data_IF_724525718171
#
_entry.id   IF_724525718171
#
_cell.length_a   1.000
_cell.length_b   1.000
_cell.length_c   1.000
_cell.angle_alpha   90.00
_cell.angle_beta   90.00
_cell.angle_gamma   90.00
#
_symmetry.space_group_name_H-M   'P 1'
#
loop_
_entity.id
_entity.type
_entity.pdbx_description
1 polymer ?
#
# COMPACT_ATOMS: atom_id res chain seq x y z
N UNK A 1 15.81 -51.97 -13.61
CA UNK A 1 16.69 -51.25 -13.77
C UNK A 1 16.29 -50.86 -14.76
N UNK A 2 16.43 -49.42 -14.91
CA UNK A 2 16.56 -48.35 -15.81
C UNK A 2 17.25 -47.16 -15.28
N UNK A 3 18.30 -46.43 -16.16
CA UNK A 3 19.53 -46.11 -15.90
C UNK A 3 19.03 -44.11 -15.69
N UNK A 4 19.04 -43.44 -14.77
CA UNK A 4 19.55 -41.87 -14.95
C UNK A 4 20.22 -41.57 -15.73
N UNK A 5 20.43 -40.65 -16.89
CA UNK A 5 20.97 -39.98 -17.71
C UNK A 5 21.42 -38.82 -17.07
N UNK A 6 22.36 -38.56 -16.74
CA UNK A 6 22.56 -36.95 -15.91
C UNK A 6 23.26 -36.16 -17.26
N UNK A 7 22.74 -35.28 -18.01
CA UNK A 7 23.46 -34.32 -18.63
C UNK A 7 24.16 -33.19 -17.44
N UNK A 8 25.57 -33.42 -17.94
CA UNK A 8 26.41 -32.40 -17.25
C UNK A 8 26.83 -31.26 -18.59
N UNK A 9 26.66 -29.72 -17.90
CA UNK A 9 26.98 -28.90 -19.13
C UNK A 9 27.86 -28.47 -18.75
N UNK A 10 29.51 -28.26 -18.62
CA UNK A 10 30.20 -27.38 -18.57
C UNK A 10 29.98 -25.88 -19.38
N UNK A 11 30.03 -24.93 -18.56
CA UNK A 11 30.10 -24.08 -18.88
C UNK A 11 31.88 -23.35 -18.88
N UNK A 12 32.93 -23.09 -20.10
CA UNK A 12 34.25 -22.36 -19.93
C UNK A 12 33.65 -21.10 -19.84
N UNK A 13 34.37 -20.12 -19.44
CA UNK A 13 34.01 -18.55 -19.17
C UNK A 13 35.38 -18.10 -20.37
N UNK A 14 34.50 -17.01 -21.03
CA UNK A 14 35.34 -15.94 -21.65
C UNK A 14 35.11 -14.74 -20.65
N UNK A 15 36.71 -13.99 -20.22
CA UNK A 15 36.62 -12.76 -19.67
C UNK A 15 36.77 -11.38 -20.64
N UNK A 16 36.01 -10.69 -20.60
CA UNK A 16 36.18 -9.41 -21.67
C UNK A 16 36.32 -8.13 -20.65
N UNK A 17 37.45 -7.33 -20.82
CA UNK A 17 37.59 -6.17 -20.44
C UNK A 17 36.84 -5.19 -21.31
N UNK A 18 36.03 -4.24 -20.46
CA UNK A 18 35.75 -2.51 -20.99
C UNK A 18 36.44 -1.65 -19.81
N UNK A 19 36.92 -0.51 -20.18
CA UNK A 19 37.68 0.18 -19.69
C UNK A 19 36.36 1.85 -19.67
N UNK A 20 37.08 2.62 -18.48
CA UNK A 20 36.10 3.85 -18.16
C UNK A 20 36.27 5.07 -19.44
N UNK A 21 35.31 5.71 -19.13
CA UNK A 21 35.43 7.51 -19.14
C UNK A 21 34.18 8.15 -18.83
N UNK A 22 34.41 8.91 -17.95
CA UNK A 22 32.73 10.14 -17.75
C UNK A 22 33.77 10.99 -18.69
N UNK A 23 32.74 12.28 -18.21
CA UNK A 23 33.20 13.57 -18.63
C UNK A 23 32.27 14.57 -16.92
N UNK A 24 32.61 15.07 -16.36
CA UNK A 24 32.16 15.91 -15.50
C UNK A 24 31.32 17.37 -15.85
N UNK A 25 30.61 17.53 -15.22
CA UNK A 25 30.39 18.97 -14.20
C UNK A 25 30.43 20.00 -15.20
N UNK A 26 29.50 20.88 -14.95
CA UNK A 26 29.05 21.93 -13.90
C UNK A 26 28.18 22.69 -14.24
N UNK A 27 27.51 23.28 -13.25
CA UNK A 27 26.72 25.10 -13.17
C UNK A 27 26.00 25.18 -11.79
N UNK A 28 26.84 25.98 -11.07
CA UNK A 28 26.01 26.87 -9.84
C UNK A 28 24.87 27.55 -9.72
N UNK A 29 23.88 27.33 -8.92
CA UNK A 29 22.96 28.11 -8.29
C UNK A 29 22.97 29.97 -8.36
N UNK A 30 22.58 30.89 -8.72
CA UNK A 30 22.17 32.22 -8.06
C UNK A 30 21.56 32.61 -6.91
N UNK A 31 21.61 32.82 -6.09
CA UNK A 31 21.44 33.28 -4.74
C UNK A 31 20.49 34.85 -5.12
N UNK A 32 19.20 34.96 -4.69
CA UNK A 32 18.54 36.34 -4.47
C UNK A 32 18.05 36.36 -2.79
N UNK A 33 18.58 36.79 -2.29
CA UNK A 33 18.22 37.57 -0.53
C UNK A 33 16.98 38.52 -0.73
N UNK A 34 16.03 38.78 0.53
CA UNK A 34 15.43 39.73 0.30
C UNK A 34 15.06 39.84 1.78
N UNK A 35 15.50 41.33 1.67
CA UNK A 35 15.83 41.88 3.58
C UNK A 35 14.33 42.80 3.43
N UNK A 36 13.25 42.46 4.44
CA UNK A 36 12.53 43.52 4.88
C UNK A 36 12.26 44.35 6.31
N UNK A 37 13.58 45.05 6.96
CA UNK A 37 13.22 44.87 8.36
C UNK A 37 12.86 46.70 8.37
N UNK A 38 11.33 46.37 9.37
CA UNK A 38 10.44 47.76 9.44
C UNK A 38 10.30 47.69 10.49
N UNK A 39 10.50 48.97 11.31
CA UNK A 39 10.61 49.26 13.14
C UNK A 39 9.03 50.05 13.12
N UNK A 40 8.91 50.09 14.32
CA UNK A 40 8.06 50.98 14.95
C UNK A 40 7.21 50.80 16.39
N UNK A 41 8.14 52.39 17.30
CA UNK A 41 8.20 52.82 18.22
C UNK A 41 7.07 52.12 19.02
N UNK A 42 7.31 52.13 20.70
CA UNK A 42 6.76 51.65 22.27
C UNK A 42 6.01 53.34 22.16
N UNK A 43 4.71 52.73 23.06
CA UNK A 43 4.11 53.32 24.36
C UNK A 43 4.13 52.90 25.60
N UNK A 44 4.04 53.19 26.84
CA UNK A 44 4.10 52.98 28.26
C UNK A 44 2.53 52.38 28.37
N UNK A 45 2.39 51.82 29.75
CA UNK A 45 1.43 52.17 30.67
C UNK A 45 1.53 51.24 31.69
N UNK A 46 1.74 51.58 33.02
CA UNK A 46 1.58 51.51 34.38
C UNK A 46 1.68 49.55 35.22
N UNK A 47 2.81 49.14 35.73
CA UNK A 47 3.06 48.50 36.61
C UNK A 47 2.01 48.26 37.68
N UNK A 48 1.61 46.70 37.60
CA UNK A 48 1.33 46.78 39.17
C UNK A 48 2.15 44.91 39.38
N UNK A 49 2.64 45.12 40.63
CA UNK A 49 3.23 43.77 40.79
C UNK A 49 2.53 42.88 41.32
N UNK A 50 2.28 41.49 40.76
CA UNK A 50 1.75 40.21 41.27
C UNK A 50 2.93 39.18 41.39
N UNK A 51 2.92 39.03 42.15
CA UNK A 51 4.18 37.67 42.67
C UNK A 51 3.73 36.36 41.77
N UNK A 52 4.73 35.95 40.52
CA UNK A 52 4.60 34.71 39.93
C UNK A 52 5.37 34.06 40.10
N UNK A 53 4.77 32.97 40.91
CA UNK A 53 5.33 31.60 40.87
C UNK A 53 6.26 31.45 39.55
N UNK A 54 7.59 31.20 39.57
CA UNK A 54 8.47 30.80 38.44
C UNK A 54 8.76 29.49 38.40
N UNK A 55 7.83 29.05 37.99
CA UNK A 55 7.57 27.22 37.35
C UNK A 55 7.76 27.65 35.79
N UNK A 56 8.38 27.38 35.32
CA UNK A 56 8.76 27.36 33.83
C UNK A 56 7.94 26.34 33.39
N UNK A 57 7.03 26.54 33.13
CA UNK A 57 5.75 25.52 32.24
C UNK A 57 7.05 24.71 30.96
N UNK A 58 7.64 23.92 31.69
CA UNK A 58 8.38 23.08 30.13
C UNK A 58 7.56 22.35 29.41
N UNK A 59 7.58 23.26 28.36
CA UNK A 59 6.97 22.89 26.92
C UNK A 59 7.81 21.81 26.23
N UNK A 60 7.57 20.20 27.16
CA UNK A 60 7.98 19.62 25.96
C UNK A 60 7.87 19.69 24.93
N UNK A 61 8.49 20.25 24.00
CA UNK A 61 9.46 19.78 22.78
C UNK A 61 9.09 18.27 22.47
N UNK A 62 7.82 17.42 22.30
CA UNK A 62 7.66 16.76 21.86
C UNK A 62 8.38 17.16 20.54
N UNK A 63 9.74 16.11 20.28
CA UNK A 63 10.53 15.76 18.90
C UNK A 63 9.56 15.25 18.45
N UNK A 64 9.16 15.79 17.43
CA UNK A 64 8.03 14.80 16.69
C UNK A 64 9.05 14.18 15.33
N UNK A 65 8.84 12.65 16.03
CA UNK A 65 9.34 11.93 15.85
C UNK A 65 8.41 11.21 14.93
N UNK A 66 9.10 11.41 13.18
CA UNK A 66 7.97 11.27 12.46
C UNK A 66 8.04 9.32 12.74
N UNK A 67 6.42 8.76 12.39
CA UNK A 67 5.68 7.56 12.42
C UNK A 67 7.00 6.59 11.47
N UNK A 68 6.93 5.47 12.01
CA UNK A 68 7.52 4.98 11.82
C UNK A 68 6.65 3.40 11.46
N UNK A 69 7.20 2.46 9.90
CA UNK A 69 6.53 1.53 9.59
C UNK A 69 7.69 0.22 9.46
N UNK A 70 7.71 -0.68 10.42
CA UNK A 70 8.51 -1.71 10.42
C UNK A 70 8.20 -2.82 9.60
N UNK A 71 9.17 -3.28 8.77
CA UNK A 71 8.73 -4.74 7.97
C UNK A 71 10.24 -5.90 7.80
N UNK A 72 9.85 -6.63 7.34
CA UNK A 72 11.92 -7.23 6.84
C UNK A 72 12.33 -6.90 6.32
N UNK A 73 13.73 -7.12 6.29
CA UNK A 73 14.74 -6.92 5.22
C UNK A 73 15.21 -7.80 4.76
N UNK A 74 15.81 -7.81 3.13
CA UNK A 74 16.15 -8.92 2.61
C UNK A 74 14.67 -8.92 1.36
N UNK A 75 15.25 -10.08 1.16
CA UNK A 75 14.24 -10.67 -0.17
C UNK A 75 12.74 -10.01 0.04
N UNK A 76 11.80 -9.19 -0.80
CA UNK A 76 10.82 -8.76 -0.25
C UNK A 76 9.48 -9.21 -1.48
N UNK A 77 8.45 -9.58 -0.65
CA UNK A 77 7.33 -9.78 -1.65
C UNK A 77 6.27 -8.25 -1.86
N UNK A 78 4.98 -9.04 -2.60
CA UNK A 78 3.72 -7.65 -2.91
C UNK A 78 3.16 -7.60 -1.74
N UNK A 79 2.75 -8.16 -0.77
CA UNK A 79 2.03 -8.11 0.20
C UNK A 79 2.47 -6.97 1.06
N UNK A 80 3.51 -7.02 1.92
CA UNK A 80 4.26 -6.17 2.45
C UNK A 80 4.69 -4.92 1.52
N UNK A 81 5.50 -4.76 0.99
CA UNK A 81 5.45 -3.16 -0.34
C UNK A 81 3.76 -2.81 -0.05
N UNK A 82 2.95 -3.59 -0.67
CA UNK A 82 1.06 -3.24 -0.89
C UNK A 82 0.83 -2.75 0.39
N UNK A 83 1.42 -3.38 1.46
CA UNK A 83 0.80 -2.84 3.22
C UNK A 83 1.81 -1.30 3.26
N UNK A 84 2.82 -1.21 3.25
CA UNK A 84 3.38 -0.15 3.05
C UNK A 84 2.64 0.99 2.60
N UNK A 85 2.82 1.04 1.13
CA UNK A 85 2.07 1.96 0.09
C UNK A 85 0.67 2.37 0.42
N UNK A 86 -0.29 1.70 1.30
CA UNK A 86 -1.51 2.11 1.61
C UNK A 86 -1.37 2.78 3.12
N UNK A 87 -0.49 1.96 3.78
CA UNK A 87 -0.25 3.10 5.46
C UNK A 87 0.20 4.55 4.68
N UNK A 88 1.59 4.68 3.98
CA UNK A 88 1.65 5.89 3.59
C UNK A 88 0.77 7.19 2.76
N UNK A 89 -0.22 6.41 2.04
CA UNK A 89 -1.54 6.95 2.02
C UNK A 89 -2.59 7.84 2.86
N UNK A 90 -2.02 7.52 3.74
CA UNK A 90 -3.15 8.07 5.36
C UNK A 90 -1.93 9.37 6.16
N UNK A 91 -2.75 10.17 6.31
CA UNK A 91 -2.26 11.40 6.92
C UNK A 91 -1.39 10.54 7.94
N UNK A 92 -1.46 10.07 8.85
CA UNK A 92 -0.56 9.72 10.06
C UNK A 92 0.39 9.12 9.72
N UNK A 93 0.60 8.48 8.32
CA UNK A 93 2.02 7.45 8.11
C UNK A 93 2.17 8.44 6.86
N UNK A 94 1.68 9.59 5.87
CA UNK A 94 2.47 9.40 5.08
C UNK A 94 3.73 10.08 4.98
N UNK A 95 4.53 10.32 5.31
CA UNK A 95 5.80 11.02 5.94
C UNK A 95 6.88 9.72 6.80
N UNK A 96 5.97 8.58 7.00
CA UNK A 96 6.47 7.59 7.75
C UNK A 96 7.83 7.15 7.41
N UNK A 97 9.15 6.52 7.86
CA UNK A 97 10.12 6.13 7.59
C UNK A 97 9.42 4.74 7.71
N UNK A 98 10.13 3.97 6.56
CA UNK A 98 10.01 2.50 6.40
C UNK A 98 11.46 1.96 7.15
N UNK A 99 11.29 0.87 7.90
CA UNK A 99 12.35 0.34 8.47
C UNK A 99 12.23 -1.11 8.61
N UNK A 100 13.04 -1.42 7.06
CA UNK A 100 13.30 -2.63 7.16
C UNK A 100 14.42 -3.70 8.04
N UNK A 101 13.61 -4.05 8.83
CA UNK A 101 14.60 -5.21 9.91
C UNK A 101 13.47 -6.07 10.37
N UNK A 102 14.83 -7.33 10.54
CA UNK A 102 13.59 -8.29 12.03
C UNK A 102 14.16 -8.53 13.12
N UNK A 103 14.99 -7.16 13.59
CA UNK A 103 15.48 -7.02 14.96
C UNK A 103 14.21 -6.66 15.78
N UNK A 104 13.62 -7.23 16.74
CA UNK A 104 12.77 -7.36 17.79
C UNK A 104 12.84 -5.68 18.29
N UNK A 105 14.03 -5.62 18.66
CA UNK A 105 14.10 -4.30 19.49
C UNK A 105 14.02 -3.15 18.64
N UNK A 106 14.44 -3.23 17.15
CA UNK A 106 14.28 -2.03 16.49
C UNK A 106 12.38 -2.16 16.02
N UNK A 107 12.08 -3.00 15.75
CA UNK A 107 10.50 -3.10 15.51
C UNK A 107 9.18 -2.73 16.60
N UNK A 108 10.18 -2.91 17.70
CA UNK A 108 9.20 -2.36 19.01
C UNK A 108 9.57 -0.86 19.15
N UNK A 109 9.91 0.01 18.18
CA UNK A 109 10.18 1.36 18.36
C UNK A 109 8.96 1.40 17.07
N UNK A 110 8.62 0.65 16.42
CA UNK A 110 7.70 1.40 15.01
C UNK A 110 6.42 1.48 15.80
N UNK A 111 5.64 2.29 14.94
CA UNK A 111 3.91 2.55 15.10
C UNK A 111 3.63 1.90 14.88
N UNK A 112 3.84 1.36 13.50
CA UNK A 112 2.84 -0.01 12.88
C UNK A 112 4.07 -0.84 12.24
N UNK A 113 3.94 -2.16 12.14
CA UNK A 113 4.87 -3.65 11.50
C UNK A 113 3.46 -4.29 10.71
N UNK A 114 4.40 -4.30 9.89
CA UNK A 114 3.64 -5.34 8.86
C UNK A 114 4.57 -6.46 8.26
N UNK A 115 4.15 -7.48 8.16
CA UNK A 115 4.80 -8.86 7.84
C UNK A 115 5.94 -9.45 8.52
N UNK A 116 6.16 -8.99 9.94
CA UNK A 116 7.28 -9.50 10.19
C UNK A 116 6.95 -9.20 12.21
N UNK A 117 7.85 -9.85 12.94
CA UNK A 117 7.61 -10.05 14.10
C UNK A 117 6.63 -10.89 14.88
N UNK A 118 6.07 -11.89 14.27
CA UNK A 118 5.20 -12.73 14.83
C UNK A 118 4.11 -12.74 15.15
N UNK A 119 3.07 -11.84 15.15
CA UNK A 119 1.89 -11.07 15.94
C UNK A 119 1.30 -10.69 15.00
N UNK A 120 0.49 -11.24 15.37
CA UNK A 120 -1.15 -10.41 14.60
C UNK A 120 -1.93 -9.64 15.77
N UNK A 121 -2.23 -8.49 15.91
CA UNK A 121 -2.65 -7.90 17.02
C UNK A 121 -3.46 -6.06 16.16
N UNK A 122 -4.02 -6.12 15.98
CA UNK A 122 -4.50 -4.93 15.31
C UNK A 122 -4.89 -3.80 16.54
N UNK A 123 -5.18 -3.98 17.79
CA UNK A 123 -4.84 -2.52 19.00
C UNK A 123 -2.97 -2.47 19.05
N UNK A 124 -2.70 -3.29 18.39
CA UNK A 124 -0.99 -2.43 18.46
C UNK A 124 -0.62 -2.12 17.19
N UNK A 125 -1.15 -2.37 16.20
CA UNK A 125 -0.89 -2.25 14.57
C UNK A 125 0.26 -3.22 14.49
N UNK A 126 0.03 -4.56 14.79
CA UNK A 126 1.08 -5.98 14.51
C UNK A 126 0.03 -6.94 13.14
N UNK A 127 0.40 -6.14 12.11
CA UNK A 127 -0.21 -6.99 10.93
C UNK A 127 0.72 -8.30 10.39
N UNK A 128 1.06 -9.35 11.10
CA UNK A 128 1.74 -10.49 10.59
C UNK A 128 1.23 -11.53 10.02
N UNK A 129 1.39 -12.41 9.68
CA UNK A 129 0.74 -13.75 8.82
C UNK A 129 1.23 -15.06 9.54
N UNK A 130 2.30 -14.77 9.31
CA UNK A 130 3.17 -16.03 9.41
C UNK A 130 3.06 -16.96 10.54
N UNK A 131 2.51 -16.38 11.98
CA UNK A 131 2.63 -17.46 12.64
C UNK A 131 1.91 -18.73 12.20
N UNK A 132 1.99 -20.02 12.82
CA UNK A 132 1.71 -21.43 12.10
C UNK A 132 -0.05 -21.04 12.41
N UNK A 133 -0.01 -21.04 13.25
CA UNK A 133 -1.56 -20.78 14.22
C UNK A 133 -3.18 -19.60 13.56
N UNK A 134 -2.03 -18.92 12.35
CA UNK A 134 -2.27 -17.54 11.62
C UNK A 134 -3.82 -17.92 11.19
N UNK A 135 -4.91 -18.77 10.68
CA UNK A 135 -5.78 -18.64 9.51
C UNK A 135 -7.02 -17.60 9.46
N UNK A 136 -6.58 -16.70 9.84
CA UNK A 136 -7.73 -15.30 9.71
C UNK A 136 -7.88 -15.17 8.03
N UNK A 137 -9.23 -14.38 7.75
CA UNK A 137 -9.92 -14.13 6.68
C UNK A 137 -10.69 -13.60 6.40
N UNK A 138 -10.90 -12.52 5.64
CA UNK A 138 -11.81 -11.31 5.74
C UNK A 138 -13.58 -11.90 6.68
N UNK A 139 -13.93 -13.24 6.12
CA UNK A 139 -14.92 -13.51 6.70
C UNK A 139 -14.73 -13.87 8.16
N UNK A 140 -14.09 -14.46 8.48
CA UNK A 140 -13.38 -14.27 10.31
C UNK A 140 -13.80 -13.16 11.28
N UNK A 141 -12.70 -12.02 10.40
CA UNK A 141 -12.70 -11.10 11.10
C UNK A 141 -13.97 -9.92 11.13
N UNK A 142 -14.64 -10.05 9.94
CA UNK A 142 -15.59 -9.40 9.17
C UNK A 142 -16.73 -9.75 8.88
N UNK A 143 -17.62 -10.78 9.44
CA UNK A 143 -18.78 -12.14 8.86
C UNK A 143 -19.76 -11.22 7.75
N UNK A 144 -19.61 -10.12 7.69
CA UNK A 144 -20.74 -9.57 7.00
C UNK A 144 -20.04 -9.86 5.51
N UNK A 145 -18.46 -10.49 4.97
CA UNK A 145 -17.83 -9.99 3.89
C UNK A 145 -17.57 -11.21 3.88
N UNK A 146 -18.26 -12.29 2.02
CA UNK A 146 -17.87 -13.74 2.15
C UNK A 146 -16.39 -13.98 1.70
N UNK A 147 -15.58 -13.69 1.64
CA UNK A 147 -14.45 -13.92 1.31
C UNK A 147 -13.64 -14.79 2.56
N UNK A 148 -13.30 -15.87 2.16
CA UNK A 148 -12.34 -17.06 2.78
C UNK A 148 -10.98 -17.31 2.81
N UNK A 149 -10.32 -16.28 1.41
CA UNK A 149 -9.08 -16.80 1.54
C UNK A 149 -8.10 -15.99 3.06
N UNK A 150 -7.27 -16.65 3.15
CA UNK A 150 -6.23 -16.60 4.20
C UNK A 150 -5.72 -14.86 3.93
N UNK A 151 -5.56 -14.03 4.75
CA UNK A 151 -5.25 -12.74 4.82
C UNK A 151 -3.84 -12.91 4.70
N UNK A 152 -2.75 -12.00 4.12
CA UNK A 152 -1.32 -11.33 3.85
C UNK A 152 -1.46 -10.38 4.97
N UNK A 153 -0.69 -9.89 5.18
CA UNK A 153 0.05 -8.56 5.80
C UNK A 153 -0.67 -6.94 4.85
N UNK A 154 -1.01 -7.35 3.81
CA UNK A 154 -1.25 -6.19 2.38
C UNK A 154 -3.36 -6.92 2.92
N UNK A 155 -3.63 -7.44 3.28
CA UNK A 155 -5.29 -7.82 3.77
C UNK A 155 -5.37 -7.29 4.93
N UNK A 156 -4.82 -7.82 5.92
CA UNK A 156 -4.87 -7.30 6.94
C UNK A 156 -5.10 -5.89 7.24
N UNK A 157 -3.75 -5.23 6.56
CA UNK A 157 -3.65 -3.46 6.66
C UNK A 157 -5.32 -3.06 5.99
N UNK A 158 -5.64 -3.45 4.52
CA UNK A 158 -6.68 -3.24 4.06
C UNK A 158 -7.95 -3.49 4.37
N UNK A 159 -8.58 -4.79 5.24
CA UNK A 159 -8.93 -4.97 6.47
C UNK A 159 -9.11 -3.51 7.37
N UNK A 160 -8.36 -2.94 8.13
CA UNK A 160 -8.70 -1.90 9.33
C UNK A 160 -8.27 -0.86 8.84
N UNK A 161 -7.41 -0.66 7.39
CA UNK A 161 -7.78 1.01 7.46
C UNK A 161 -8.42 1.26 5.03
N UNK A 162 -8.65 0.09 5.14
CA UNK A 162 -9.11 0.25 3.69
C UNK A 162 -10.34 1.36 3.29
N UNK A 163 -10.85 1.17 4.32
CA UNK A 163 -12.39 2.97 4.77
C UNK A 163 -11.36 3.80 4.30
N UNK A 164 -10.85 3.94 5.00
CA UNK A 164 -9.93 5.71 5.45
C UNK A 164 -9.10 5.80 4.40
N UNK A 165 -8.21 4.54 3.67
CA UNK A 165 -7.29 4.78 2.90
C UNK A 165 -8.01 5.44 1.73
N UNK A 166 -9.83 4.80 1.02
CA UNK A 166 -10.32 5.12 0.13
C UNK A 166 -10.59 6.39 0.10
N UNK A 167 -11.52 6.19 1.19
CA UNK A 167 -11.66 8.19 2.08
C UNK A 167 -10.64 8.93 1.48
N UNK A 168 -9.35 9.19 2.12
CA UNK A 168 -8.56 9.84 1.57
C UNK A 168 -7.94 9.90 -0.06
N UNK A 169 -8.17 8.92 -0.78
CA UNK A 169 -7.98 8.81 -2.09
C UNK A 169 -9.23 9.46 -2.98
N UNK A 170 -10.36 9.12 -2.73
CA UNK A 170 -11.27 9.29 -3.10
C UNK A 170 -12.41 10.79 -3.34
N UNK A 171 -12.26 11.04 -1.95
CA UNK A 171 -12.73 12.18 -1.26
C UNK A 171 -14.00 11.73 -1.07
N UNK A 172 -14.17 10.35 -0.90
CA UNK A 172 -15.92 9.79 -0.33
C UNK A 172 -15.81 9.87 1.27
N UNK A 173 -17.03 10.13 1.55
CA UNK A 173 -16.95 9.86 3.05
C UNK A 173 -16.87 8.13 3.83
N UNK A 174 -16.52 8.19 4.91
CA UNK A 174 -16.76 7.16 5.38
C UNK A 174 -18.06 6.47 5.66
N UNK A 175 -18.72 5.35 5.14
CA UNK A 175 -20.20 5.06 5.59
C UNK A 175 -20.89 5.44 4.22
N UNK A 176 -20.11 6.16 3.38
CA UNK A 176 -20.77 6.61 2.02
C UNK A 176 -20.78 5.01 1.14
N UNK A 177 -22.32 4.62 0.58
CA UNK A 177 -22.63 3.75 -0.16
C UNK A 177 -21.60 3.26 -1.40
N UNK A 178 -21.27 4.26 -2.08
CA UNK A 178 -20.07 4.10 -3.33
C UNK A 178 -18.89 3.74 -2.20
N UNK A 179 -17.91 4.17 -1.45
CA UNK A 179 -16.85 3.97 -0.73
C UNK A 179 -17.15 2.41 -0.20
N UNK A 180 -18.21 1.76 -0.22
CA UNK A 180 -18.51 0.12 0.66
C UNK A 180 -18.35 -0.60 -0.83
N UNK A 181 -18.73 -0.31 -1.62
CA UNK A 181 -18.77 -0.99 -3.36
C UNK A 181 -17.55 -0.78 -3.54
N UNK A 182 -16.54 0.40 -3.85
CA UNK A 182 -15.39 0.34 -4.14
C UNK A 182 -14.46 -0.24 -3.38
N UNK A 183 -14.36 -0.52 -2.13
CA UNK A 183 -13.85 -1.08 -1.01
C UNK A 183 -13.93 -2.74 -1.10
N UNK A 184 -14.94 -3.36 -1.24
CA UNK A 184 -15.03 -4.68 -1.80
C UNK A 184 -14.66 -4.86 -3.46
N UNK A 185 -14.68 -4.03 -4.55
CA UNK A 185 -14.55 -3.92 -5.60
C UNK A 185 -12.65 -4.47 -5.76
N UNK A 186 -12.08 -3.76 -4.86
CA UNK A 186 -11.12 -3.09 -5.09
C UNK A 186 -9.82 -4.49 -4.00
N UNK A 187 -11.25 -4.67 -2.78
CA UNK A 187 -10.65 -6.07 -2.13
C UNK A 187 -10.50 -7.07 -3.48
N UNK A 188 -12.07 -7.36 -3.67
CA UNK A 188 -12.15 -8.94 -5.07
C UNK A 188 -11.27 -8.50 -5.97
N UNK A 189 -10.65 -7.59 -6.77
CA UNK A 189 -10.55 -7.69 -7.69
C UNK A 189 -8.76 -7.18 -7.86
N UNK A 190 -8.25 -7.14 -6.72
CA UNK A 190 -6.99 -6.62 -6.11
C UNK A 190 -6.00 -7.26 -5.37
N UNK A 191 -6.63 -6.89 -4.20
CA UNK A 191 -6.17 -7.16 -2.81
C UNK A 191 -6.16 -8.64 -2.48
N UNK A 192 -7.18 -9.42 -2.81
CA UNK A 192 -7.50 -11.03 -2.66
C UNK A 192 -6.21 -11.58 -3.50
N UNK A 193 -5.96 -11.31 -4.87
CA UNK A 193 -4.93 -11.95 -5.29
C UNK A 193 -3.93 -11.56 -4.85
N UNK A 194 -3.13 -10.57 -4.33
CA UNK A 194 -2.00 -10.41 -3.05
C UNK A 194 -1.91 -11.55 -2.09
N UNK A 195 -2.89 -11.44 -1.42
CA UNK A 195 -3.41 -12.27 -0.40
C UNK A 195 -2.91 -13.96 -0.65
N UNK A 196 -3.67 -14.33 -1.70
CA UNK A 196 -3.66 -15.61 -2.07
C UNK A 196 -2.21 -16.12 -2.69
N UNK A 197 -1.91 -15.20 -3.44
CA UNK A 197 -0.60 -15.88 -3.81
C UNK A 197 0.50 -15.91 -2.83
N UNK A 198 0.95 -14.66 -1.79
CA UNK A 198 1.60 -14.91 -0.45
C UNK A 198 1.46 -15.99 0.20
N UNK A 199 0.06 -16.30 1.07
CA UNK A 199 0.02 -17.60 1.14
C UNK A 199 0.21 -18.41 0.61
N UNK A 200 0.53 -18.70 -0.75
CA UNK A 200 0.70 -19.88 -1.51
C UNK A 200 -1.15 -20.32 -1.96
N UNK A 201 -2.23 -19.61 -2.40
CA UNK A 201 -3.32 -21.03 -2.58
C UNK A 201 -3.69 -20.54 -3.78
N UNK A 202 -3.95 -21.58 -4.76
CA UNK A 202 -4.59 -21.67 -5.96
C UNK A 202 -5.32 -21.25 -6.13
N UNK A 203 -5.42 -20.40 -7.21
CA UNK A 203 -6.64 -19.77 -8.31
C UNK A 203 -7.91 -20.95 -8.72
N UNK A 204 -8.01 -21.99 -8.20
CA UNK A 204 -8.56 -23.08 -8.57
C UNK A 204 -8.30 -24.86 -8.32
N UNK A 205 -8.80 -25.42 -8.30
CA UNK A 205 -8.44 -26.65 -7.68
C UNK A 205 -8.09 -27.33 -9.40
N UNK A 206 -7.07 -28.36 -8.88
CA UNK A 206 -6.74 -29.66 -10.28
C UNK A 206 -5.60 -28.45 -10.88
N UNK A 207 -4.81 -29.14 -11.96
CA UNK A 207 -3.57 -28.96 -12.56
C UNK A 207 -4.07 -27.37 -13.77
N UNK A 208 -2.80 -26.93 -13.86
CA UNK A 208 -3.03 -25.42 -15.12
C UNK A 208 -2.62 -25.88 -16.44
N UNK A 209 -3.79 -25.74 -17.05
CA UNK A 209 -2.91 -25.76 -17.96
C UNK A 209 -1.84 -25.24 -18.93
N UNK A 210 -1.29 -23.97 -17.59
CA UNK A 210 -0.15 -23.06 -18.63
C UNK A 210 -0.06 -22.17 -16.93
N UNK A 211 1.39 -21.75 -16.70
CA UNK A 211 1.70 -20.59 -15.97
C UNK A 211 1.94 -19.34 -16.18
N UNK A 212 1.25 -18.55 -15.65
CA UNK A 212 1.19 -17.30 -15.50
C UNK A 212 2.73 -16.72 -14.55
N UNK A 213 3.05 -15.99 -15.08
CA UNK A 213 4.38 -15.37 -14.74
C UNK A 213 4.74 -14.05 -14.61
N UNK A 214 3.25 -13.55 -14.65
CA UNK A 214 3.26 -11.52 -15.20
C UNK A 214 2.36 -11.16 -14.13
N UNK A 215 2.06 -11.73 -13.06
CA UNK A 215 1.30 -11.16 -12.01
C UNK A 215 1.87 -9.81 -11.35
N UNK A 216 0.97 -9.03 -10.39
CA UNK A 216 1.75 -7.97 -9.80
C UNK A 216 2.91 -8.56 -9.08
N UNK A 217 2.73 -9.63 -8.19
CA UNK A 217 3.66 -10.29 -7.14
C UNK A 217 4.53 -11.17 -8.19
N UNK A 218 4.44 -11.46 -8.97
CA UNK A 218 6.04 -11.66 -9.45
C UNK A 218 6.33 -10.62 -10.48
N UNK A 219 6.03 -9.75 -10.99
CA UNK A 219 6.82 -8.66 -11.19
C UNK A 219 7.84 -7.72 -10.07
N UNK A 220 6.69 -7.79 -8.72
CA UNK A 220 7.44 -7.51 -7.22
C UNK A 220 9.01 -8.21 -7.08
N UNK A 221 8.44 -9.47 -6.92
CA UNK A 221 9.66 -10.24 -7.19
C UNK A 221 10.58 -10.39 -8.35
N UNK A 222 10.40 -10.32 -9.18
CA UNK A 222 11.53 -9.56 -10.53
C UNK A 222 12.27 -8.46 -9.81
N UNK A 223 11.95 -7.77 -9.06
CA UNK A 223 12.68 -6.24 -8.48
C UNK A 223 13.51 -6.67 -7.64
N UNK A 224 13.93 -8.26 -7.11
CA UNK A 224 14.83 -8.41 -6.08
C UNK A 224 15.75 -8.99 -7.16
N UNK A 225 17.13 -8.64 -6.22
CA UNK A 225 18.66 -9.20 -7.02
C UNK A 225 18.69 -10.67 -6.98
N UNK A 226 19.32 -11.13 -7.74
CA UNK A 226 19.03 -12.52 -8.54
C UNK A 226 20.01 -13.07 -7.61
N UNK A 227 19.88 -14.26 -7.45
CA UNK A 227 21.08 -15.08 -6.73
C UNK A 227 22.38 -15.47 -6.98
N UNK A 228 22.78 -14.90 -8.08
CA UNK A 228 23.86 -14.56 -8.44
C UNK A 228 23.96 -13.01 -8.86
N UNK A 229 23.36 -12.07 -8.26
CA UNK A 229 24.14 -10.66 -8.59
C UNK A 229 25.14 -10.93 -7.00
N UNK A 230 26.03 -9.95 -7.93
CA UNK A 230 27.39 -9.15 -6.90
C UNK A 230 26.92 -8.63 -5.23
N UNK A 231 25.91 -7.99 -5.61
CA UNK A 231 24.75 -7.03 -4.19
C UNK A 231 23.84 -7.85 -4.30
N UNK A 232 23.33 -7.91 -3.24
CA UNK A 232 22.02 -8.78 -2.90
C UNK A 232 21.66 -7.32 -1.77
N UNK A 233 22.00 -5.86 -2.24
CA UNK A 233 20.79 -5.25 -1.68
C UNK A 233 19.39 -5.09 -2.66
N UNK A 234 18.86 -5.02 -1.56
CA UNK A 234 17.23 -5.19 -2.12
C UNK A 234 16.52 -3.29 -1.74
N UNK A 235 17.35 -2.67 -1.28
CA UNK A 235 16.56 -1.34 -1.21
C UNK A 235 16.12 -0.54 -2.26
N UNK A 236 16.96 -0.45 -3.04
CA UNK A 236 16.42 0.46 -4.25
C UNK A 236 15.01 -0.76 -5.01
N UNK A 237 15.25 -1.86 -5.17
CA UNK A 237 14.03 -2.82 -5.97
C UNK A 237 12.99 -2.47 -5.48
N UNK A 238 12.98 -2.70 -3.60
CA UNK A 238 12.14 -2.40 -2.54
C UNK A 238 11.02 -0.91 -3.11
N UNK A 239 12.01 0.05 -3.26
CA UNK A 239 11.44 1.64 -4.03
C UNK A 239 11.03 1.55 -5.04
N UNK A 240 11.35 0.61 -6.13
CA UNK A 240 10.61 0.48 -6.96
C UNK A 240 9.19 0.15 -6.92
N UNK A 241 9.46 -1.27 -6.20
CA UNK A 241 8.31 -2.21 -5.96
C UNK A 241 7.42 -1.27 -5.24
N UNK A 242 7.37 -0.63 -4.35
CA UNK A 242 6.63 0.79 -3.76
C UNK A 242 5.57 1.62 -4.99
N UNK A 243 6.44 1.71 -5.28
CA UNK A 243 6.19 2.94 -6.99
C UNK A 243 5.33 2.61 -7.82
N UNK A 244 5.41 0.65 -8.20
CA UNK A 244 5.01 0.04 -9.08
C UNK A 244 3.73 -0.18 -8.70
N UNK A 245 3.79 -0.88 -7.42
CA UNK A 245 2.48 -1.41 -6.91
C UNK A 245 1.66 -0.50 -6.44
N UNK A 246 1.54 0.68 -5.82
CA UNK A 246 0.94 2.13 -5.79
C UNK A 246 0.91 2.60 -6.81
N UNK A 247 1.31 2.46 -8.03
CA UNK A 247 0.69 3.30 -9.64
C UNK A 247 -0.43 2.01 -9.98
N UNK A 248 -0.03 1.11 -10.26
CA UNK A 248 -1.00 -0.39 -10.51
C UNK A 248 -2.61 -0.14 -9.40
N UNK A 249 -2.60 0.05 -8.31
CA UNK A 249 -3.58 0.27 -7.49
C UNK A 249 -4.66 1.54 -7.53
N UNK A 250 -3.60 2.81 -7.91
CA UNK A 250 -4.26 4.01 -7.86
C UNK A 250 -5.05 3.84 -9.50
N UNK A 251 -4.18 3.62 -10.45
CA UNK A 251 -5.04 3.23 -11.53
C UNK A 251 -6.53 2.29 -11.47
N UNK A 252 -6.32 0.79 -10.73
CA UNK A 252 -7.51 0.14 -10.55
C UNK A 252 -8.67 1.07 -9.82
N UNK A 253 -8.22 2.13 -8.66
CA UNK A 253 -9.19 2.49 -8.38
C UNK A 253 -10.26 3.80 -8.74
N UNK A 254 -8.95 4.45 -9.79
CA UNK A 254 -9.69 5.25 -10.84
C UNK A 254 -10.35 4.78 -11.77
N UNK A 255 -9.72 3.25 -12.19
CA UNK A 255 -10.90 2.72 -13.34
C UNK A 255 -12.36 2.44 -12.41
N UNK A 256 -12.05 1.90 -11.32
CA UNK A 256 -13.99 1.64 -10.56
C UNK A 256 -14.37 2.63 -10.35
N UNK A 257 -13.55 4.13 -9.75
CA UNK A 257 -14.45 5.27 -9.48
C UNK A 257 -14.71 5.60 -10.71
N UNK A 258 -14.23 5.93 -11.67
CA UNK A 258 -14.89 6.91 -12.57
C UNK A 258 -14.68 6.26 -13.83
N UNK A 259 -14.61 5.45 -14.30
CA UNK A 259 -15.27 4.42 -15.18
C UNK A 259 -16.28 3.33 -14.28
N UNK A 260 -16.29 2.55 -13.93
CA UNK A 260 -17.27 1.12 -13.50
C UNK A 260 -18.65 2.01 -12.81
N UNK A 261 -18.05 2.51 -11.53
CA UNK A 261 -19.33 3.45 -10.96
C UNK A 261 -20.11 3.85 -11.29
N UNK A 262 -19.66 4.82 -12.29
CA UNK A 262 -21.24 5.14 -13.19
C UNK A 262 -21.66 4.61 -14.28
N UNK A 263 -21.35 3.54 -14.39
CA UNK A 263 -21.82 2.35 -15.74
C UNK A 263 -22.77 1.76 -14.64
N UNK A 264 -22.24 1.34 -13.94
CA UNK A 264 -22.77 0.41 -12.54
C UNK A 264 -24.33 1.18 -12.21
N UNK A 265 -24.75 2.67 -12.20
CA UNK A 265 -25.61 3.38 -11.81
C UNK A 265 -26.57 3.09 -13.21
N UNK A 266 -25.94 3.31 -14.44
CA UNK A 266 -27.27 3.19 -15.79
C UNK A 266 -27.21 2.09 -15.77
N UNK A 267 -26.88 0.89 -15.22
CA UNK A 267 -27.38 -0.44 -15.57
C UNK A 267 -28.52 -0.91 -14.44
N UNK A 268 -28.24 -0.42 -13.07
CA UNK A 268 -29.03 -0.35 -12.06
C UNK A 268 -30.32 0.39 -12.73
N UNK A 269 -30.64 1.35 -13.07
CA UNK A 269 -31.40 2.16 -13.58
C UNK A 269 -32.38 1.39 -14.72
N UNK A 270 -31.46 1.03 -15.99
CA UNK A 270 -32.41 0.17 -16.69
C UNK A 270 -32.96 -1.52 -16.56
N UNK A 271 -32.14 -1.95 -15.83
CA UNK A 271 -32.79 -3.24 -14.76
C UNK A 271 -33.98 -2.65 -13.76
N UNK A 272 -34.16 -1.46 -13.28
CA UNK A 272 -35.36 -1.25 -11.92
C UNK A 272 -36.25 -0.81 -13.31
N UNK A 273 -36.37 -0.34 -14.56
CA UNK A 273 -36.70 0.26 -15.54
C UNK A 273 -37.49 -0.81 -16.33
N UNK A 274 -37.22 -1.77 -16.46
CA UNK A 274 -37.20 -2.88 -17.47
C UNK A 274 -38.33 -3.43 -17.75
N UNK A 275 -39.74 -3.31 -16.61
CA UNK A 275 -41.22 -3.90 -17.09
C UNK A 275 -41.80 -2.32 -17.09
N UNK A 276 -41.32 -1.03 -17.50
CA UNK A 276 -42.38 -0.15 -17.74
C UNK A 276 -42.35 0.11 -19.45
N UNK A 277 -43.27 -0.98 -19.60
CA UNK A 277 -43.82 -0.41 -20.85
C UNK A 277 -44.75 0.60 -20.80
N UNK A 278 -43.92 1.41 -21.99
CA UNK A 278 -44.88 2.30 -22.42
C UNK A 278 -46.10 2.03 -22.95
N UNK A 279 -47.10 1.97 -22.29
CA UNK A 279 -49.01 1.76 -22.74
C UNK A 279 -49.08 3.11 -23.45
N UNK A 280 -48.55 3.04 -24.66
CA UNK A 280 -48.49 4.23 -25.42
C UNK A 280 -49.71 3.49 -26.99
N UNK A 281 -50.58 2.81 -26.77
CA UNK A 281 -51.35 1.88 -27.40
C UNK A 281 -53.27 1.88 -27.39
N UNK A 282 -53.98 3.42 -26.25
CA UNK A 282 -54.66 2.68 -26.69
C UNK A 282 -55.36 4.55 -26.72
N UNK A 283 -54.59 5.51 -28.00
CA UNK A 283 -55.71 6.51 -28.47
C UNK A 283 -55.30 6.84 -29.98
N UNK A 284 -55.69 5.61 -30.89
CA UNK A 284 -55.70 5.39 -32.25
C UNK A 284 -56.96 4.62 -32.75
N UNK A 285 -57.81 5.18 -31.63
CA UNK A 285 -59.61 4.62 -32.59
C UNK A 285 -60.67 5.61 -32.08
N UNK A 286 -60.67 7.01 -32.27
CA UNK A 286 -61.97 7.74 -32.69
C UNK A 286 -61.81 8.50 -33.50
N UNK A 287 -61.99 8.65 -34.81
CA UNK A 287 -62.51 9.49 -35.93
C UNK A 287 -62.58 9.03 -37.00
#
# INVERSE_FOLDING_TARGET
MWCLRVLAVKLTGRKTLINISKPASLLRPSNFQANCFCSRSVDDICFRPRHMSSEAKRLRSEKMTGKKIGTHNGSFHCDEVLACFFLRQLPEYKDAEIVRTRDPVQLAECDVVVDVGGEFDPKKHRYDHHQRTFSETFHSLCPEKTWVTKLSSAGLVYLHFGHQLLSQLTQLKEGDRQLEVLYDKLYENFVEEVDAIDNGISQYDGEARYAISSTLSARVGHLNPRWNSKSQDTEEGFKKAIKMVGEEFLDRLDFYQSSWLPARVVVEEAIEQRHQVLDYLMFTSLR
#
